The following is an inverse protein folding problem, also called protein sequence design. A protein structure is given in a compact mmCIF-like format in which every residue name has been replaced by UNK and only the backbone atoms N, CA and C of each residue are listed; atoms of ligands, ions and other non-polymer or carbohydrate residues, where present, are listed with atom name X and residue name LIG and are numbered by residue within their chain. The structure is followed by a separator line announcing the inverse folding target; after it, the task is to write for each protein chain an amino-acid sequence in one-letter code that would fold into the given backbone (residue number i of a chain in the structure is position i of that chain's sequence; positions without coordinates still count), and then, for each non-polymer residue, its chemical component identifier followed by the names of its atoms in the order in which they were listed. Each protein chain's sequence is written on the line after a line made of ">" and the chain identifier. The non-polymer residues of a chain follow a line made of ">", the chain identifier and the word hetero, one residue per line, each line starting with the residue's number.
data_IF_349702764140
#
_entry.id   IF_349702764140
#
_cell.length_a   1.000
_cell.length_b   1.000
_cell.length_c   1.000
_cell.angle_alpha   90.00
_cell.angle_beta   90.00
_cell.angle_gamma   90.00
#
_symmetry.space_group_name_H-M   'P 1'
#
loop_
_entity.id
_entity.type
_entity.pdbx_description
1 polymer ?
#
# COMPACT_ATOMS: atom_id res chain seq x y z
N UNK A 1 64.35 11.56 -59.22
CA UNK A 1 64.61 10.31 -60.40
C UNK A 1 62.68 10.20 -60.23
N UNK A 2 62.52 10.24 -61.34
CA UNK A 2 61.43 9.61 -62.06
C UNK A 2 61.20 8.15 -62.26
N UNK A 3 59.90 7.51 -62.13
CA UNK A 3 59.54 6.00 -62.31
C UNK A 3 57.97 6.20 -62.35
N UNK A 4 57.35 5.90 -63.73
CA UNK A 4 56.27 5.46 -63.98
C UNK A 4 56.26 3.72 -63.66
N UNK A 5 55.00 3.47 -63.43
CA UNK A 5 54.88 2.37 -64.32
C UNK A 5 52.54 2.38 -63.85
N UNK A 6 52.32 1.76 -64.87
CA UNK A 6 52.07 0.88 -66.32
C UNK A 6 50.72 1.03 -66.20
N UNK A 7 50.12 1.28 -67.63
CA UNK A 7 48.69 0.88 -67.94
C UNK A 7 48.61 -0.52 -68.20
N UNK A 8 47.51 -1.02 -67.73
CA UNK A 8 46.99 -2.44 -68.52
C UNK A 8 45.60 -1.67 -68.63
N UNK A 9 45.36 -2.03 -70.09
CA UNK A 9 44.25 -1.67 -71.13
C UNK A 9 43.31 -3.11 -71.11
N UNK A 10 41.86 -2.87 -70.75
CA UNK A 10 40.46 -3.23 -70.41
C UNK A 10 40.13 -3.07 -71.56
N UNK A 11 39.48 -3.79 -72.35
CA UNK A 11 38.71 -3.12 -73.47
C UNK A 11 36.85 -2.27 -73.56
N UNK A 12 36.84 -1.04 -74.41
CA UNK A 12 35.91 -0.71 -74.11
C UNK A 12 34.48 -1.06 -74.55
N UNK A 13 33.31 -1.35 -73.85
CA UNK A 13 32.09 -1.77 -74.46
C UNK A 13 31.18 -0.58 -74.26
N UNK A 14 30.71 0.15 -75.46
CA UNK A 14 29.41 0.84 -75.46
C UNK A 14 28.11 0.71 -75.02
N UNK A 15 27.59 1.17 -73.83
CA UNK A 15 25.57 1.33 -74.06
C UNK A 15 25.34 2.43 -74.69
N UNK A 16 24.38 1.99 -75.40
CA UNK A 16 23.22 2.46 -75.87
C UNK A 16 22.18 3.56 -75.04
N UNK A 17 21.83 4.62 -75.42
CA UNK A 17 21.27 5.69 -74.61
C UNK A 17 19.67 5.65 -74.93
N UNK A 18 18.86 5.15 -74.05
CA UNK A 18 17.30 5.28 -74.48
C UNK A 18 16.68 6.22 -74.93
N UNK A 19 15.88 6.74 -75.66
CA UNK A 19 14.99 7.67 -75.66
C UNK A 19 13.68 6.82 -74.98
N UNK A 20 12.98 8.31 -73.68
CA UNK A 20 11.75 8.25 -73.43
C UNK A 20 11.80 9.17 -72.15
N UNK A 21 11.96 10.30 -72.45
CA UNK A 21 11.10 11.23 -70.83
C UNK A 21 9.91 11.93 -70.83
N UNK A 22 9.15 10.80 -69.83
CA UNK A 22 7.67 11.36 -70.13
C UNK A 22 7.50 13.03 -69.32
N UNK A 23 6.14 13.23 -69.29
CA UNK A 23 5.63 14.67 -69.20
C UNK A 23 5.33 14.59 -68.14
N UNK A 24 5.68 15.89 -66.92
CA UNK A 24 5.42 15.97 -65.46
C UNK A 24 4.00 16.20 -65.17
N UNK A 25 3.06 15.80 -64.60
CA UNK A 25 1.59 16.40 -64.18
C UNK A 25 1.59 17.77 -63.28
N UNK A 26 0.76 19.07 -63.23
CA UNK A 26 0.69 20.01 -62.28
C UNK A 26 -0.10 19.06 -61.51
N UNK A 27 0.31 19.28 -60.43
CA UNK A 27 -0.44 19.11 -58.93
C UNK A 27 -1.07 20.39 -58.59
N UNK A 28 -2.40 20.82 -58.06
CA UNK A 28 -3.58 21.75 -58.01
C UNK A 28 -3.38 22.04 -56.35
N UNK A 29 -3.23 23.05 -56.14
CA UNK A 29 -3.16 23.56 -54.89
C UNK A 29 -4.50 23.25 -54.51
N UNK A 30 -5.80 22.86 -53.83
CA UNK A 30 -6.50 22.41 -53.40
C UNK A 30 -6.20 21.16 -52.02
N UNK A 31 -5.85 20.35 -52.82
CA UNK A 31 -5.39 19.08 -52.29
C UNK A 31 -4.61 19.33 -50.94
N UNK A 32 -3.79 20.53 -51.18
CA UNK A 32 -2.61 21.25 -49.93
C UNK A 32 -3.20 21.28 -48.75
N UNK A 33 -4.13 22.10 -49.05
CA UNK A 33 -5.29 22.74 -47.49
C UNK A 33 -5.77 21.85 -47.06
N UNK A 34 -6.60 20.51 -47.29
CA UNK A 34 -7.44 19.62 -47.06
C UNK A 34 -6.60 18.52 -46.24
N UNK A 35 -4.89 18.37 -46.58
CA UNK A 35 -3.94 17.42 -46.01
C UNK A 35 -3.45 18.00 -44.70
N UNK A 36 -3.58 19.46 -44.92
CA UNK A 36 -3.26 20.44 -44.08
C UNK A 36 -3.44 20.58 -42.71
N UNK A 37 -5.28 20.41 -43.06
CA UNK A 37 -6.18 20.38 -41.35
C UNK A 37 -6.51 18.94 -41.03
N UNK A 38 -5.95 17.82 -41.78
CA UNK A 38 -5.98 16.65 -40.92
C UNK A 38 -4.54 16.37 -40.22
N UNK A 39 -3.66 16.93 -40.79
CA UNK A 39 -2.38 16.54 -40.51
C UNK A 39 -2.35 17.66 -38.73
N UNK A 40 -3.04 18.89 -39.02
CA UNK A 40 -3.05 20.12 -37.69
C UNK A 40 -4.00 19.27 -36.50
N UNK A 41 -4.99 18.32 -36.87
CA UNK A 41 -5.93 17.86 -36.14
C UNK A 41 -4.84 16.69 -35.74
N UNK A 42 -4.69 16.07 -36.04
CA UNK A 42 -3.59 15.02 -35.40
C UNK A 42 -2.62 15.29 -34.51
N UNK A 43 -1.67 16.53 -34.91
CA UNK A 43 -0.97 17.07 -34.19
C UNK A 43 -1.22 17.33 -32.78
N UNK A 44 -2.34 18.40 -33.20
CA UNK A 44 -2.77 18.55 -32.17
C UNK A 44 -3.79 17.37 -30.64
N UNK A 45 -4.15 16.31 -31.48
CA UNK A 45 -4.39 15.18 -30.22
C UNK A 45 -3.17 14.69 -29.69
N UNK A 46 -1.86 14.28 -30.35
CA UNK A 46 -1.22 13.54 -30.25
C UNK A 46 -0.48 14.53 -29.02
N UNK A 47 0.12 15.87 -29.50
CA UNK A 47 0.44 16.73 -28.50
C UNK A 47 -0.62 17.23 -27.16
N UNK A 48 -2.52 16.77 -27.52
CA UNK A 48 -3.24 16.67 -26.04
C UNK A 48 -3.07 15.32 -24.95
N UNK A 49 -2.56 14.26 -25.82
CA UNK A 49 -2.22 13.05 -25.27
C UNK A 49 -1.30 12.88 -24.77
N UNK A 50 -0.25 13.95 -25.33
CA UNK A 50 1.27 13.77 -24.74
C UNK A 50 1.29 14.36 -23.46
N UNK A 51 0.98 15.71 -23.43
CA UNK A 51 0.38 16.67 -22.14
C UNK A 51 -0.28 15.58 -21.23
N UNK A 52 -1.11 15.48 -21.22
CA UNK A 52 -2.07 14.29 -20.55
C UNK A 52 -1.38 13.05 -19.85
N UNK A 53 -0.37 12.72 -20.83
CA UNK A 53 0.29 11.71 -19.76
C UNK A 53 1.65 12.51 -19.29
N UNK A 54 2.01 13.52 -19.15
CA UNK A 54 2.78 13.92 -18.38
C UNK A 54 2.34 14.52 -17.07
N UNK A 55 1.20 15.17 -17.52
CA UNK A 55 0.35 15.26 -16.32
C UNK A 55 -0.35 14.69 -15.53
N UNK A 56 -0.41 13.16 -15.89
CA UNK A 56 -0.95 12.45 -15.38
C UNK A 56 0.69 11.84 -14.34
N UNK A 57 2.08 11.59 -15.41
CA UNK A 57 3.26 11.08 -14.62
C UNK A 57 3.75 11.97 -13.25
N UNK A 58 3.42 13.31 -13.53
CA UNK A 58 4.01 14.45 -12.22
C UNK A 58 2.40 14.34 -11.39
N UNK A 59 1.81 13.93 -11.67
CA UNK A 59 0.48 13.79 -10.22
C UNK A 59 0.81 12.21 -9.57
N UNK A 60 1.40 11.42 -10.18
CA UNK A 60 2.18 10.14 -9.79
C UNK A 60 3.45 10.04 -9.01
N UNK A 61 3.88 10.81 -9.80
CA UNK A 61 5.77 11.21 -9.00
C UNK A 61 5.68 11.69 -7.50
N UNK A 62 4.66 12.93 -7.95
CA UNK A 62 4.57 13.88 -6.33
C UNK A 62 3.46 13.16 -5.01
N UNK A 63 2.73 12.21 -5.73
CA UNK A 63 1.55 11.67 -4.92
C UNK A 63 2.75 10.30 -4.33
N UNK A 64 2.87 9.65 -5.06
CA UNK A 64 3.49 8.48 -4.62
C UNK A 64 4.91 8.54 -4.16
N UNK A 65 5.83 9.31 -4.71
CA UNK A 65 7.12 10.15 -4.39
C UNK A 65 6.92 10.59 -3.20
N UNK A 66 5.78 11.56 -2.32
CA UNK A 66 5.90 12.04 -1.41
C UNK A 66 5.64 10.81 0.34
N UNK A 67 5.02 10.00 -0.53
CA UNK A 67 4.13 8.82 0.84
C UNK A 67 5.83 7.86 0.74
N UNK A 68 6.50 7.70 -0.27
CA UNK A 68 7.89 7.02 -0.65
C UNK A 68 8.71 7.73 0.67
N UNK A 69 8.80 9.61 0.25
CA UNK A 69 9.86 9.97 1.04
C UNK A 69 9.42 9.71 2.07
N UNK A 70 8.52 10.40 3.12
CA UNK A 70 7.96 10.06 4.50
C UNK A 70 8.60 8.71 5.17
N UNK A 71 8.37 7.81 4.49
CA UNK A 71 8.56 6.67 5.21
C UNK A 71 9.70 6.04 5.43
N UNK A 72 10.92 6.59 4.54
CA UNK A 72 12.15 6.41 4.41
C UNK A 72 12.84 7.41 5.49
N UNK A 73 12.57 8.56 5.54
CA UNK A 73 13.15 10.04 6.55
C UNK A 73 13.10 9.10 7.83
N UNK A 74 11.99 8.28 8.16
CA UNK A 74 11.34 7.35 9.61
C UNK A 74 12.50 6.88 9.96
N UNK A 75 12.89 5.65 8.85
CA UNK A 75 14.39 4.76 9.08
C UNK A 75 15.04 4.94 9.23
N UNK A 76 15.41 5.84 8.79
CA UNK A 76 16.95 6.84 8.91
C UNK A 76 17.44 7.65 10.22
N UNK A 77 16.01 7.84 10.94
CA UNK A 77 16.72 8.49 12.40
C UNK A 77 16.79 7.59 13.54
N UNK A 78 18.51 7.61 14.21
CA UNK A 78 18.93 7.31 15.80
C UNK A 78 18.65 5.63 15.34
N UNK A 79 19.62 4.71 15.32
CA UNK A 79 19.43 3.15 15.55
C UNK A 79 20.32 2.88 17.40
N UNK A 80 20.46 3.95 17.84
CA UNK A 80 21.20 3.56 18.94
C UNK A 80 20.31 2.56 20.20
N UNK A 81 19.21 2.04 19.73
CA UNK A 81 18.11 1.62 20.38
C UNK A 81 17.98 0.13 20.20
N UNK A 82 18.87 -0.15 19.14
CA UNK A 82 19.50 -1.37 18.28
C UNK A 82 20.76 -2.07 19.34
N UNK A 83 21.68 -1.24 20.04
CA UNK A 83 22.47 -1.70 20.70
C UNK A 83 22.34 -2.35 22.11
N UNK A 84 21.16 -2.01 22.84
CA UNK A 84 20.47 -1.87 24.22
C UNK A 84 19.55 -3.12 24.26
N UNK A 85 19.47 -3.94 25.42
CA UNK A 85 17.87 -4.55 25.98
C UNK A 85 17.24 -3.90 27.04
N UNK A 86 18.11 -2.89 27.65
CA UNK A 86 17.38 -2.07 28.78
C UNK A 86 16.36 -1.87 28.68
N UNK A 87 15.24 -1.96 29.67
CA UNK A 87 14.20 -1.38 29.04
C UNK A 87 14.08 -0.02 30.34
N UNK A 88 14.56 1.40 29.84
CA UNK A 88 14.03 2.66 30.50
C UNK A 88 13.14 2.81 30.76
N UNK A 89 12.05 2.80 31.63
CA UNK A 89 10.39 3.21 32.01
C UNK A 89 11.07 4.38 32.57
N UNK A 90 10.93 5.79 32.10
CA UNK A 90 11.28 7.02 32.73
C UNK A 90 10.15 6.93 33.70
N UNK A 91 10.42 7.11 35.30
CA UNK A 91 9.86 6.66 36.40
C UNK A 91 8.10 7.45 36.40
N UNK A 92 7.45 7.92 34.98
CA UNK A 92 6.21 8.46 35.34
C UNK A 92 4.78 7.88 35.02
N UNK A 93 4.89 6.26 35.20
CA UNK A 93 4.16 5.49 35.69
C UNK A 93 3.86 4.64 36.44
N UNK A 94 3.05 4.75 37.25
CA UNK A 94 2.98 3.53 38.23
C UNK A 94 2.88 2.27 37.70
N UNK A 95 2.11 1.83 37.00
CA UNK A 95 1.85 0.63 36.32
C UNK A 95 2.38 1.39 34.97
N UNK A 96 2.89 -0.04 34.13
CA UNK A 96 3.09 -0.32 33.06
C UNK A 96 2.34 0.08 32.29
N UNK A 97 1.70 0.62 31.32
CA UNK A 97 0.58 0.52 30.15
C UNK A 97 1.32 -0.88 29.20
N UNK A 98 -0.25 -1.06 28.98
CA UNK A 98 -0.20 -2.25 27.91
C UNK A 98 -0.33 -1.89 26.26
N UNK A 99 0.06 -2.00 25.86
CA UNK A 99 0.67 -1.90 24.12
C UNK A 99 0.27 -3.08 23.43
N UNK A 100 -0.90 -3.05 22.52
CA UNK A 100 -1.31 -4.59 22.12
C UNK A 100 -1.08 -3.93 20.14
N UNK A 101 0.00 -4.80 19.42
CA UNK A 101 0.23 -4.39 18.28
C UNK A 101 -0.18 -5.78 17.34
N UNK A 102 -1.02 -5.25 16.20
CA UNK A 102 -1.46 -6.16 15.45
C UNK A 102 -0.72 -6.23 14.00
N UNK A 103 0.25 -7.14 13.16
CA UNK A 103 0.49 -7.08 12.39
C UNK A 103 -0.88 -7.70 11.43
N UNK A 104 -1.29 -7.37 10.48
CA UNK A 104 -2.54 -8.23 9.99
C UNK A 104 -1.30 -9.06 8.67
N UNK A 105 -1.81 -10.18 8.72
CA UNK A 105 -1.22 -11.34 7.99
C UNK A 105 0.20 -11.87 8.37
N UNK A 106 1.06 -11.48 9.43
CA UNK A 106 2.44 -11.32 9.23
C UNK A 106 2.53 -12.63 9.97
N UNK A 107 2.72 -13.63 8.82
CA UNK A 107 3.22 -15.20 8.90
C UNK A 107 4.53 -15.09 9.65
N UNK A 108 4.64 -15.93 10.31
CA UNK A 108 5.97 -16.64 11.00
C UNK A 108 7.20 -16.80 10.31
N UNK A 109 6.96 -17.54 9.44
CA UNK A 109 8.51 -17.39 8.20
C UNK A 109 8.87 -16.00 7.71
N UNK A 110 7.95 -15.15 8.37
CA UNK A 110 8.60 -13.67 7.86
C UNK A 110 9.56 -13.06 9.14
N UNK A 111 9.83 -13.73 9.80
CA UNK A 111 11.17 -13.65 10.85
C UNK A 111 12.31 -13.72 10.39
N UNK A 112 12.00 -15.27 9.74
CA UNK A 112 13.32 -15.76 8.90
C UNK A 112 13.78 -15.31 7.87
N UNK A 113 13.44 -14.05 7.18
CA UNK A 113 14.02 -13.22 6.72
C UNK A 113 15.24 -12.16 6.71
N UNK A 114 15.20 -11.90 7.99
CA UNK A 114 16.08 -10.89 8.65
C UNK A 114 15.54 -9.25 8.18
N UNK A 115 14.62 -9.18 7.30
CA UNK A 115 14.59 -7.85 7.07
C UNK A 115 13.55 -6.70 8.26
N UNK A 116 13.34 -7.30 9.26
CA UNK A 116 12.58 -6.64 10.34
C UNK A 116 13.60 -5.94 10.99
N UNK A 117 14.02 -5.44 11.50
CA UNK A 117 15.93 -5.08 12.69
C UNK A 117 14.34 -5.00 13.94
N UNK A 118 13.96 -3.95 13.93
CA UNK A 118 13.06 -3.52 15.00
C UNK A 118 12.29 -4.79 15.65
N UNK A 119 11.50 -5.44 15.14
CA UNK A 119 11.11 -7.02 15.10
C UNK A 119 12.17 -7.83 15.60
N UNK A 120 13.05 -7.91 14.87
CA UNK A 120 14.39 -8.95 15.74
C UNK A 120 14.54 -8.92 16.87
N UNK A 121 14.71 -6.94 17.22
CA UNK A 121 15.09 -6.70 18.31
C UNK A 121 14.44 -6.99 19.65
N UNK A 122 13.52 -6.74 19.28
CA UNK A 122 11.90 -7.35 20.24
C UNK A 122 11.95 -8.62 20.53
N UNK A 123 12.13 -9.69 19.54
CA UNK A 123 12.48 -10.95 19.78
C UNK A 123 13.79 -11.36 20.42
N UNK A 124 14.55 -10.86 20.35
CA UNK A 124 15.90 -10.64 21.03
C UNK A 124 15.83 -10.42 22.49
N UNK A 125 15.55 -9.52 22.85
CA UNK A 125 15.10 -8.78 24.01
C UNK A 125 14.09 -8.68 24.87
N UNK A 126 13.21 -9.39 24.20
CA UNK A 126 11.51 -9.87 25.00
C UNK A 126 11.78 -11.29 24.85
N UNK A 127 10.18 -11.52 25.05
CA UNK A 127 9.58 -13.10 25.01
C UNK A 127 8.89 -13.47 23.53
N UNK A 128 9.12 -14.44 23.18
CA UNK A 128 8.31 -15.03 21.72
C UNK A 128 8.09 -16.26 21.77
N UNK A 129 6.80 -16.49 21.22
CA UNK A 129 6.89 -17.65 20.93
C UNK A 129 7.19 -18.05 19.09
N UNK A 130 7.25 -19.61 19.31
CA UNK A 130 7.90 -20.30 18.24
C UNK A 130 6.87 -19.79 16.81
N UNK A 131 5.58 -20.26 17.16
CA UNK A 131 4.24 -19.45 16.34
C UNK A 131 3.07 -19.71 17.67
N UNK A 132 1.74 -18.52 16.93
CA UNK A 132 0.72 -18.50 17.13
C UNK A 132 -0.04 -19.12 16.45
N UNK A 133 -1.34 -20.07 17.41
CA UNK A 133 -2.09 -20.64 15.93
C UNK A 133 -3.53 -19.45 15.89
N UNK A 134 -3.76 -19.42 15.02
CA UNK A 134 -5.14 -18.49 14.63
C UNK A 134 -6.28 -19.64 14.72
N UNK A 135 -7.22 -19.14 15.10
CA UNK A 135 -8.69 -19.70 15.01
C UNK A 135 -9.10 -20.23 13.86
N UNK A 136 -10.43 -20.76 13.48
CA UNK A 136 -10.35 -20.99 12.70
C UNK A 136 -12.11 -20.39 12.20
N UNK A 137 -11.87 -19.78 10.86
CA UNK A 137 -11.19 -19.88 9.78
C UNK A 137 -10.04 -18.70 10.18
N UNK A 138 -8.72 -18.54 9.30
CA UNK A 138 -7.57 -17.72 9.50
C UNK A 138 -8.12 -16.89 8.95
N UNK A 139 -8.99 -15.78 9.25
CA UNK A 139 -9.07 -14.66 8.23
C UNK A 139 -9.42 -13.19 9.28
N UNK A 140 -8.68 -12.27 8.81
CA UNK A 140 -9.04 -10.59 10.02
C UNK A 140 -9.74 -10.70 10.92
N UNK A 141 -10.77 -10.38 10.64
CA UNK A 141 -11.98 -10.07 11.66
C UNK A 141 -12.11 -11.35 12.48
N UNK A 142 -12.45 -12.72 12.40
CA UNK A 142 -12.86 -13.83 13.09
C UNK A 142 -11.32 -13.59 14.24
N UNK A 143 -10.15 -13.58 13.80
CA UNK A 143 -8.97 -13.65 14.81
C UNK A 143 -8.79 -12.39 15.33
N UNK A 144 -9.00 -11.57 15.08
CA UNK A 144 -8.68 -10.35 15.94
C UNK A 144 -9.36 -9.92 16.44
N UNK A 145 -10.83 -10.33 16.41
CA UNK A 145 -12.14 -10.28 17.98
C UNK A 145 -12.02 -11.40 18.83
N UNK A 146 -11.11 -12.56 18.57
CA UNK A 146 -11.22 -13.64 19.36
C UNK A 146 -9.67 -13.11 20.53
N UNK A 147 -8.69 -12.53 19.49
CA UNK A 147 -6.99 -12.03 20.37
C UNK A 147 -7.64 -11.12 21.40
N UNK A 148 -9.44 -9.76 21.33
CA UNK A 148 -9.21 -9.46 22.34
C UNK A 148 -10.33 -9.83 23.20
N UNK A 149 -11.24 -10.85 22.98
CA UNK A 149 -12.25 -11.34 23.49
C UNK A 149 -11.99 -13.02 24.56
N UNK A 150 -11.16 -13.70 24.16
CA UNK A 150 -10.56 -14.75 24.04
C UNK A 150 -11.61 -16.00 23.93
N UNK A 151 -12.65 -15.46 22.80
CA UNK A 151 -13.88 -16.37 22.92
C UNK A 151 -13.60 -16.72 21.50
N UNK A 152 -13.96 -18.02 20.67
CA UNK A 152 -14.11 -18.46 19.23
C UNK A 152 -14.96 -17.61 18.53
N UNK A 153 -15.07 -18.25 17.39
CA UNK A 153 -15.72 -17.00 16.25
C UNK A 153 -17.22 -17.35 16.55
N UNK A 154 -17.69 -19.09 17.11
CA UNK A 154 -18.87 -19.74 17.29
C UNK A 154 -19.76 -18.46 18.52
N UNK A 155 -18.34 -18.06 19.13
CA UNK A 155 -18.92 -17.51 20.59
C UNK A 155 -19.02 -16.08 20.56
N UNK A 156 -18.10 -15.54 19.89
CA UNK A 156 -18.01 -13.84 19.68
C UNK A 156 -18.87 -13.31 18.56
N UNK A 157 -19.55 -14.69 17.77
CA UNK A 157 -20.46 -13.90 16.19
C UNK A 157 -19.80 -13.43 15.12
N UNK A 158 -18.37 -13.50 15.27
CA UNK A 158 -17.93 -13.10 13.50
C UNK A 158 -17.43 -13.83 12.98
N UNK A 159 -17.90 -14.80 12.19
CA UNK A 159 -17.30 -16.63 11.86
C UNK A 159 -16.60 -16.21 10.75
N UNK A 160 -16.44 -14.97 9.76
CA UNK A 160 -15.90 -14.38 8.57
C UNK A 160 -15.63 -12.80 8.44
N UNK A 161 -15.05 -12.69 7.07
CA UNK A 161 -15.20 -11.15 7.17
C UNK A 161 -16.37 -10.47 6.82
N UNK A 162 -16.78 -11.31 5.27
CA UNK A 162 -18.29 -11.17 5.01
C UNK A 162 -18.82 -12.71 5.35
N UNK A 163 -20.62 -12.15 5.57
CA UNK A 163 -21.33 -13.70 5.92
C UNK A 163 -22.37 -13.34 6.22
N UNK A 164 -23.72 -14.26 6.13
CA UNK A 164 -24.87 -13.67 6.05
C UNK A 164 -25.48 -14.36 7.04
N UNK A 165 -26.57 -13.97 8.11
CA UNK A 165 -27.31 -14.80 9.07
C UNK A 165 -28.87 -14.12 8.96
N UNK A 166 -29.57 -14.59 8.12
CA UNK A 166 -31.10 -14.58 8.55
C UNK A 166 -32.29 -14.03 9.73
N UNK A 167 -31.80 -15.04 10.31
CA UNK A 167 -32.08 -14.64 12.02
C UNK A 167 -31.30 -13.66 12.93
N UNK A 168 -30.28 -12.75 12.25
CA UNK A 168 -29.49 -11.33 12.93
C UNK A 168 -30.25 -10.49 12.00
N UNK A 169 -30.01 -10.78 10.79
CA UNK A 169 -29.91 -9.15 9.67
C UNK A 169 -30.66 -9.71 8.38
N UNK A 170 -31.11 -9.17 7.55
CA UNK A 170 -31.40 -9.33 6.44
C UNK A 170 -30.61 -8.33 4.99
N UNK A 171 -29.34 -8.19 5.99
CA UNK A 171 -28.34 -7.48 5.46
C UNK A 171 -27.15 -8.12 6.16
N UNK A 172 -25.74 -8.39 4.84
CA UNK A 172 -24.91 -9.11 5.43
C UNK A 172 -24.13 -8.40 6.24
N UNK A 173 -23.25 -8.99 7.38
CA UNK A 173 -22.24 -8.85 7.70
C UNK A 173 -21.16 -8.30 6.79
N UNK A 174 -20.59 -7.38 6.78
CA UNK A 174 -19.27 -7.19 6.29
C UNK A 174 -17.97 -5.97 6.81
N UNK A 175 -16.74 -5.80 6.68
CA UNK A 175 -16.20 -5.28 7.16
C UNK A 175 -16.61 -3.33 7.48
N UNK A 176 -17.97 -3.18 7.13
CA UNK A 176 -18.46 -1.74 7.27
C UNK A 176 -19.47 -1.53 8.33
N UNK A 177 -20.16 -3.00 8.56
CA UNK A 177 -20.85 -3.32 9.63
C UNK A 177 -20.70 -2.61 11.25
N UNK A 178 -21.10 -2.03 11.44
CA UNK A 178 -21.11 -1.39 12.75
C UNK A 178 -22.42 -1.79 13.84
N UNK A 179 -23.19 -2.44 13.61
CA UNK A 179 -24.35 -2.81 14.28
C UNK A 179 -23.82 -3.90 15.41
N UNK A 180 -23.91 -3.34 16.91
CA UNK A 180 -23.62 -4.50 17.75
C UNK A 180 -24.11 -5.69 17.65
N UNK A 181 -25.76 -5.98 16.88
CA UNK A 181 -25.81 -7.09 16.87
C UNK A 181 -24.89 -8.16 16.27
N UNK A 182 -24.19 -7.68 15.78
CA UNK A 182 -22.97 -9.48 15.04
C UNK A 182 -22.34 -9.26 16.33
N UNK A 183 -22.04 -8.38 17.23
CA UNK A 183 -21.04 -9.12 18.34
C UNK A 183 -21.35 -9.51 19.32
N UNK A 184 -20.91 -10.59 20.59
CA UNK A 184 -20.83 -10.94 20.98
C UNK A 184 -19.52 -10.92 22.04
N UNK A 185 -19.84 -11.03 23.20
CA UNK A 185 -18.69 -11.04 24.58
C UNK A 185 -18.37 -9.73 24.90
N UNK A 186 -16.77 -9.61 25.60
CA UNK A 186 -16.61 -8.29 26.17
C UNK A 186 -15.07 -8.23 25.67
N UNK A 187 -14.70 -7.31 25.09
CA UNK A 187 -13.52 -7.39 24.56
C UNK A 187 -12.87 -6.60 25.67
N UNK A 188 -11.52 -6.67 25.58
CA UNK A 188 -10.58 -6.63 26.60
C UNK A 188 -10.38 -4.48 27.47
N UNK A 189 -10.73 -3.82 26.24
CA UNK A 189 -10.93 -2.59 26.49
C UNK A 189 -11.81 -2.34 27.28
N UNK A 190 -13.30 -3.40 27.20
CA UNK A 190 -14.36 -3.44 27.86
C UNK A 190 -14.15 -3.43 29.11
N UNK A 191 -13.18 -4.47 29.22
CA UNK A 191 -13.01 -5.06 30.41
C UNK A 191 -12.42 -3.85 31.47
N UNK A 192 -11.21 -3.42 30.87
CA UNK A 192 -9.95 -2.52 31.35
C UNK A 192 -11.35 -1.37 32.16
N UNK A 193 -12.09 -0.95 31.20
CA UNK A 193 -12.88 -0.03 31.60
C UNK A 193 -13.90 -0.02 32.88
N UNK A 194 -14.45 -1.69 32.77
CA UNK A 194 -15.22 -2.26 33.97
C UNK A 194 -14.26 -1.64 35.23
N UNK A 195 -12.87 -2.00 35.21
CA UNK A 195 -11.58 -1.54 36.34
C UNK A 195 -11.40 -0.29 36.34
N UNK A 196 -12.12 0.40 35.64
CA UNK A 196 -11.24 2.45 36.10
C UNK A 196 -10.47 2.66 35.30
N UNK A 197 -9.68 1.84 34.06
CA UNK A 197 -8.84 1.82 33.64
C UNK A 197 -9.30 3.14 32.65
N UNK A 198 -8.63 3.78 31.61
CA UNK A 198 -8.90 4.20 30.34
C UNK A 198 -7.97 2.87 29.52
N UNK A 199 -8.74 3.26 28.08
CA UNK A 199 -8.33 2.37 26.86
C UNK A 199 -8.12 3.28 25.53
N UNK A 200 -7.55 2.94 24.98
CA UNK A 200 -7.38 3.62 23.32
C UNK A 200 -7.27 2.63 22.50
N UNK A 201 -8.15 2.56 21.06
CA UNK A 201 -7.82 2.12 20.49
C UNK A 201 -7.40 3.01 18.90
N UNK A 202 -6.38 2.31 18.35
CA UNK A 202 -6.43 2.79 16.94
C UNK A 202 -6.37 1.84 15.86
N UNK A 203 -7.18 1.61 15.12
CA UNK A 203 -7.70 0.56 14.19
C UNK A 203 -8.21 -0.84 14.63
N UNK A 204 -8.55 -1.28 15.34
CA UNK A 204 -8.78 -2.64 15.90
C UNK A 204 -10.16 -3.09 15.29
N UNK A 205 -10.48 -4.20 14.76
CA UNK A 205 -11.84 -4.69 14.57
C UNK A 205 -12.96 -5.27 15.58
N UNK A 206 -14.03 -3.96 15.52
CA UNK A 206 -14.71 -3.89 16.60
C UNK A 206 -14.72 -2.88 17.74
N UNK A 207 -13.67 -2.17 17.32
CA UNK A 207 -13.38 -0.92 18.35
C UNK A 207 -14.25 0.04 18.47
N UNK A 208 -14.72 0.44 17.05
CA UNK A 208 -15.85 1.46 16.75
C UNK A 208 -17.11 0.95 17.66
N UNK A 209 -17.68 -0.40 17.34
CA UNK A 209 -18.91 -0.91 17.89
C UNK A 209 -19.23 -0.63 19.21
N UNK A 210 -20.13 -0.33 19.78
CA UNK A 210 -20.91 -0.60 21.39
C UNK A 210 -20.67 -2.25 21.60
N UNK A 211 -20.19 -2.96 21.75
CA UNK A 211 -19.63 -4.67 22.08
C UNK A 211 -20.25 -4.76 23.35
N UNK A 212 -20.62 -5.43 24.86
CA UNK A 212 -20.50 -5.46 25.45
C UNK A 212 -20.82 -4.72 26.35
N UNK A 213 -21.78 -3.66 26.12
CA UNK A 213 -21.81 -2.79 27.25
C UNK A 213 -20.91 -1.20 27.11
N UNK A 214 -20.12 -1.47 25.86
CA UNK A 214 -18.85 -0.15 26.48
C UNK A 214 -18.36 -0.27 24.64
N UNK A 215 -17.45 0.83 24.76
CA UNK A 215 -16.76 1.35 23.48
C UNK A 215 -15.54 1.33 24.33
N UNK A 216 -14.06 1.71 23.97
CA UNK A 216 -12.95 2.22 23.93
C UNK A 216 -12.65 3.58 24.78
N UNK A 217 -12.06 4.32 25.44
CA UNK A 217 -12.50 5.82 25.91
C UNK A 217 -11.77 6.85 25.29
N UNK A 218 -10.77 6.02 23.96
CA UNK A 218 -10.23 6.54 23.20
C UNK A 218 -10.45 5.96 21.62
N UNK A 219 -10.91 6.44 20.70
CA UNK A 219 -11.34 5.70 19.51
C UNK A 219 -10.95 6.50 18.60
N UNK A 220 -9.67 6.08 17.34
CA UNK A 220 -9.58 6.41 16.10
C UNK A 220 -10.51 5.41 15.02
N UNK A 221 -11.98 6.06 14.47
CA UNK A 221 -12.27 5.39 13.27
C UNK A 221 -11.44 5.07 11.96
N UNK A 222 -11.38 3.78 11.77
CA UNK A 222 -10.90 3.17 10.76
C UNK A 222 -10.73 4.06 9.43
N UNK A 223 -9.59 3.96 8.95
CA UNK A 223 -9.22 4.76 7.75
C UNK A 223 -7.94 4.41 7.54
N UNK A 224 -7.66 3.54 6.42
CA UNK A 224 -6.71 3.16 5.19
C UNK A 224 -5.55 3.72 4.78
N UNK A 225 -6.27 5.20 4.71
CA UNK A 225 -5.42 6.47 3.98
C UNK A 225 -4.49 6.80 4.81
N UNK A 226 -4.85 6.63 6.37
CA UNK A 226 -3.38 7.45 6.94
C UNK A 226 -2.59 6.58 7.05
N UNK A 227 -1.21 7.30 6.91
CA UNK A 227 0.23 6.73 7.18
C UNK A 227 0.41 5.86 8.33
N UNK A 228 1.28 4.71 8.45
CA UNK A 228 1.60 3.95 9.53
C UNK A 228 2.23 5.18 10.53
N UNK A 229 2.96 5.81 10.45
CA UNK A 229 4.17 6.92 11.09
C UNK A 229 2.60 8.03 11.81
N UNK A 230 1.94 8.44 11.45
CA UNK A 230 0.53 8.87 12.05
C UNK A 230 -0.35 8.34 12.77
N UNK A 231 -0.18 6.88 12.48
CA UNK A 231 -0.90 6.17 13.23
C UNK A 231 0.34 5.90 14.88
N UNK A 232 1.07 5.79 14.49
CA UNK A 232 2.41 6.03 16.06
C UNK A 232 2.21 6.74 16.58
N UNK A 233 2.50 8.07 15.98
CA UNK A 233 2.31 9.22 16.45
C UNK A 233 1.50 9.94 17.34
N UNK A 234 0.03 9.32 17.04
CA UNK A 234 -1.40 9.26 17.73
C UNK A 234 -1.19 8.29 19.24
N UNK A 235 -0.95 7.16 18.81
CA UNK A 235 -0.61 6.04 20.00
C UNK A 235 0.59 6.46 21.13
N UNK A 236 1.04 7.75 20.81
CA UNK A 236 2.54 8.30 21.44
C UNK A 236 1.92 9.71 22.63
N UNK A 237 0.68 10.04 22.16
CA UNK A 237 0.20 11.32 22.36
C UNK A 237 -1.00 10.78 23.22
N UNK A 238 -1.83 9.73 23.18
CA UNK A 238 -3.10 9.34 24.42
C UNK A 238 -2.39 9.02 25.49
#
# INVERSE_FOLDING_TARGET
>A
MAAKPNMVDVPLNSPTVPKDLPIVPRLRFRDFKFQQRHICVAISVAFGLLFLGVLVGLIITKTFGKRYVEDTAFLNQDISWQHTCEPKCSGKFDVPPLLLISLDGFRVEYLKRQLTPAISKILQCGSHATYMYPTFPSKTFPNHLAIVTGLYPESHGIVGSTFMDFNISQEPFTPKSRDPIWFNGEPIWNTAKKHGKKSATFFWPGSEVFIGGGRPTFIVNYNSSIAFSKRVDQVIIF
#
